data_IF_433551036673
#
_entry.id   IF_433551036673
#
_cell.length_a   1.000
_cell.length_b   1.000
_cell.length_c   1.000
_cell.angle_alpha   90.00
_cell.angle_beta   90.00
_cell.angle_gamma   90.00
#
_symmetry.space_group_name_H-M   'P 1'
#
loop_
_entity.id
_entity.type
_entity.pdbx_description
1 polymer ?
#
# COMPACT_ATOMS: atom_id res chain seq x y z
N UNK A 1 -29.29 42.71 -31.08
CA UNK A 1 -28.21 41.91 -31.15
C UNK A 1 -28.67 40.57 -29.77
N UNK A 2 -28.83 39.61 -29.87
CA UNK A 2 -29.31 38.28 -28.65
C UNK A 2 -27.33 37.72 -28.50
N UNK A 3 -27.02 38.79 -27.11
CA UNK A 3 -25.99 38.04 -26.83
C UNK A 3 -25.77 36.22 -26.60
N UNK A 4 -25.56 35.46 -27.33
CA UNK A 4 -25.65 34.16 -26.58
C UNK A 4 -24.68 33.95 -25.62
N UNK A 5 -25.16 33.71 -24.05
CA UNK A 5 -24.39 33.25 -23.67
C UNK A 5 -24.08 32.02 -23.46
N UNK A 6 -22.98 32.04 -23.67
CA UNK A 6 -21.85 30.29 -24.02
C UNK A 6 -22.30 29.50 -22.83
N UNK A 7 -23.12 28.25 -22.92
CA UNK A 7 -22.89 27.35 -22.07
C UNK A 7 -22.04 26.49 -21.40
N UNK A 8 -21.43 27.04 -20.43
CA UNK A 8 -19.87 26.94 -20.35
C UNK A 8 -20.04 25.39 -19.66
N UNK A 9 -19.65 24.40 -20.32
CA UNK A 9 -19.39 22.82 -20.09
C UNK A 9 -19.19 22.50 -18.69
N UNK A 10 -19.93 21.93 -18.16
CA UNK A 10 -19.17 21.54 -16.40
C UNK A 10 -17.75 20.78 -16.70
N UNK A 11 -17.20 20.78 -15.39
CA UNK A 11 -16.08 20.45 -15.52
C UNK A 11 -15.39 19.24 -15.15
N UNK A 12 -14.89 18.91 -15.17
CA UNK A 12 -14.22 17.61 -14.99
C UNK A 12 -14.44 17.05 -13.36
N UNK A 13 -14.62 15.98 -13.09
CA UNK A 13 -14.53 16.15 -11.16
C UNK A 13 -13.54 15.12 -11.15
N UNK A 14 -12.73 14.75 -11.97
CA UNK A 14 -11.12 14.37 -11.78
C UNK A 14 -9.58 15.28 -12.00
N UNK A 15 -10.01 16.06 -12.91
CA UNK A 15 -8.94 17.13 -13.34
C UNK A 15 -9.64 18.23 -13.41
N UNK A 16 -8.49 19.79 -13.55
CA UNK A 16 -9.25 21.20 -13.56
C UNK A 16 -9.74 21.45 -15.35
N UNK A 17 -9.40 20.36 -16.03
CA UNK A 17 -10.25 20.66 -17.55
C UNK A 17 -12.01 20.38 -17.72
N UNK A 18 -12.49 20.78 -18.71
CA UNK A 18 -14.03 20.59 -18.70
C UNK A 18 -14.64 19.73 -19.65
N UNK A 19 -15.86 19.17 -19.16
CA UNK A 19 -16.16 17.87 -20.32
C UNK A 19 -16.18 18.54 -21.64
N UNK A 20 -15.81 17.07 -22.44
CA UNK A 20 -15.94 17.86 -23.68
C UNK A 20 -17.57 18.30 -24.26
N UNK A 21 -17.87 19.16 -25.04
CA UNK A 21 -19.08 19.83 -25.73
C UNK A 21 -19.80 18.66 -26.54
N UNK A 22 -19.42 17.42 -26.51
CA UNK A 22 -20.45 16.64 -26.95
C UNK A 22 -20.56 15.64 -26.19
N UNK A 23 -20.02 15.81 -24.86
CA UNK A 23 -20.24 14.59 -23.91
C UNK A 23 -21.75 14.31 -23.12
N UNK A 24 -22.38 13.59 -22.98
CA UNK A 24 -23.81 12.88 -22.29
C UNK A 24 -23.53 13.99 -20.81
N UNK A 25 -25.35 14.52 -21.07
CA UNK A 25 -25.64 15.43 -20.02
C UNK A 25 -24.86 14.70 -18.56
N UNK A 26 -25.03 13.59 -18.09
CA UNK A 26 -24.64 12.47 -17.21
C UNK A 26 -22.95 12.66 -16.80
N UNK A 27 -22.35 13.12 -18.01
CA UNK A 27 -21.06 12.77 -18.22
C UNK A 27 -20.30 13.69 -16.95
N UNK A 28 -19.02 12.94 -16.00
CA UNK A 28 -18.87 12.98 -15.03
C UNK A 28 -17.35 13.29 -14.94
N UNK A 29 -16.92 13.00 -16.37
CA UNK A 29 -15.39 13.28 -16.49
C UNK A 29 -14.86 13.50 -17.58
N UNK A 30 -13.72 14.03 -18.41
CA UNK A 30 -13.37 14.67 -19.57
C UNK A 30 -13.21 13.20 -20.07
N UNK A 31 -12.33 12.56 -19.89
CA UNK A 31 -11.67 11.17 -20.78
C UNK A 31 -11.99 9.65 -19.82
N UNK A 32 -11.89 9.09 -20.73
CA UNK A 32 -11.91 7.50 -20.12
C UNK A 32 -10.41 7.66 -19.27
N UNK A 33 -9.33 7.91 -18.97
CA UNK A 33 -8.04 8.23 -18.30
C UNK A 33 -8.58 8.70 -16.64
N UNK A 34 -9.78 9.87 -17.45
CA UNK A 34 -10.03 10.78 -16.21
C UNK A 34 -11.47 9.86 -15.00
N UNK A 35 -12.13 9.13 -15.64
CA UNK A 35 -12.81 7.82 -15.08
C UNK A 35 -11.97 6.80 -14.68
N UNK A 36 -10.87 6.45 -15.27
CA UNK A 36 -10.10 5.56 -14.70
C UNK A 36 -9.82 6.02 -13.10
N UNK A 37 -8.87 7.20 -13.61
CA UNK A 37 -8.26 7.55 -12.12
C UNK A 37 -9.29 8.17 -10.87
N UNK A 38 -10.47 8.67 -11.58
CA UNK A 38 -11.37 8.73 -10.06
C UNK A 38 -11.80 7.68 -9.81
N UNK A 39 -12.20 6.23 -10.40
CA UNK A 39 -12.58 4.89 -10.01
C UNK A 39 -11.77 4.38 -8.98
N UNK A 40 -10.02 4.99 -9.56
CA UNK A 40 -8.76 4.04 -8.30
C UNK A 40 -8.85 5.03 -7.02
N UNK A 41 -9.30 6.20 -7.29
CA UNK A 41 -8.83 7.02 -5.96
C UNK A 41 -10.38 6.80 -4.79
N UNK A 42 -11.64 6.76 -5.26
CA UNK A 42 -12.62 6.04 -4.80
C UNK A 42 -12.52 4.50 -4.13
N UNK A 43 -12.02 3.69 -5.24
CA UNK A 43 -11.37 2.41 -4.54
C UNK A 43 -10.05 2.25 -3.30
N UNK A 44 -9.01 3.45 -3.83
CA UNK A 44 -8.42 3.68 -2.94
C UNK A 44 -8.42 3.79 -1.35
N UNK A 45 -9.21 4.85 -1.64
CA UNK A 45 -9.85 5.75 -0.17
C UNK A 45 -11.80 4.67 0.86
N UNK A 46 -11.99 3.59 -0.62
CA UNK A 46 -12.22 2.17 0.23
C UNK A 46 -12.05 1.53 0.80
N UNK A 47 -10.24 1.25 0.79
CA UNK A 47 -9.46 0.57 1.72
C UNK A 47 -8.56 0.97 2.07
N UNK A 48 -8.21 2.53 2.18
CA UNK A 48 -7.54 3.25 3.00
C UNK A 48 -6.14 3.13 2.57
N UNK A 49 -6.23 2.93 0.85
CA UNK A 49 -4.78 2.74 0.32
C UNK A 49 -4.22 1.53 -0.11
N UNK A 50 -4.81 0.54 0.76
CA UNK A 50 -4.33 -1.05 0.94
C UNK A 50 -4.80 -1.46 -0.58
N UNK A 51 -3.86 -2.27 -1.05
CA UNK A 51 -3.71 -3.20 -2.02
C UNK A 51 -4.39 -3.76 -1.85
N UNK A 52 -6.19 -4.20 -2.91
CA UNK A 52 -6.97 -5.21 -3.03
C UNK A 52 -6.84 -6.52 -2.79
N UNK A 53 -6.00 -7.00 -3.68
CA UNK A 53 -5.46 -8.29 -3.28
C UNK A 53 -5.08 -8.69 -1.72
N UNK A 54 -4.68 -7.89 -1.12
CA UNK A 54 -4.36 -8.18 0.28
C UNK A 54 -5.60 -7.55 1.25
N UNK A 55 -6.58 -6.92 0.83
CA UNK A 55 -7.93 -6.70 1.59
C UNK A 55 -8.97 -7.74 1.76
N UNK A 56 -8.39 -8.73 0.53
CA UNK A 56 -9.20 -9.81 0.46
C UNK A 56 -9.35 -11.17 0.73
N UNK A 57 -8.29 -11.33 2.13
CA UNK A 57 -7.90 -12.21 2.84
C UNK A 57 -8.02 -11.91 4.08
N UNK A 58 -8.58 -12.93 4.44
CA UNK A 58 -8.70 -12.88 6.16
C UNK A 58 -7.07 -13.23 7.20
N UNK A 59 -6.22 -12.25 7.34
CA UNK A 59 -5.22 -12.18 7.18
C UNK A 59 -4.78 -10.62 8.06
N UNK A 60 -5.92 -9.84 8.63
CA UNK A 60 -5.76 -8.84 9.22
C UNK A 60 -5.67 -8.88 10.11
N UNK A 61 -5.19 -8.05 11.46
CA UNK A 61 -4.88 -7.62 12.57
C UNK A 61 -4.98 -6.12 12.90
N UNK A 62 -5.04 -5.28 14.06
CA UNK A 62 -4.47 -4.54 14.38
C UNK A 62 -3.31 -4.21 15.57
N UNK A 63 -2.51 -3.32 15.58
CA UNK A 63 -1.31 -3.38 16.36
C UNK A 63 -1.74 -1.89 17.73
N UNK A 64 -1.23 -2.29 18.73
CA UNK A 64 -1.05 -1.17 19.76
C UNK A 64 0.38 -0.42 20.07
N UNK A 65 0.28 0.66 20.52
CA UNK A 65 1.14 1.65 19.93
C UNK A 65 2.77 1.11 20.18
N UNK A 66 3.47 0.02 20.82
CA UNK A 66 4.15 -0.62 21.13
C UNK A 66 4.33 -1.64 19.57
N UNK A 67 3.80 -1.84 19.04
CA UNK A 67 4.06 -2.26 17.30
C UNK A 67 3.48 -3.97 18.12
N UNK A 68 2.64 -4.06 19.14
CA UNK A 68 2.35 -5.60 19.43
C UNK A 68 0.99 -6.31 18.63
N UNK A 69 1.16 -6.99 18.07
CA UNK A 69 -0.49 -7.43 17.32
C UNK A 69 -1.56 -8.18 18.14
N UNK A 70 -2.48 -7.64 17.88
CA UNK A 70 -4.25 -7.06 18.73
C UNK A 70 -4.65 -7.85 17.76
N UNK A 71 -6.10 -8.52 18.52
CA UNK A 71 -7.20 -8.78 17.41
C UNK A 71 -7.74 -7.57 17.59
N UNK A 72 -8.80 -7.79 16.57
CA UNK A 72 -9.95 -6.75 16.49
C UNK A 72 -10.70 -6.28 17.84
N UNK A 73 -10.47 -6.95 19.03
CA UNK A 73 -11.20 -6.90 20.14
C UNK A 73 -9.75 -6.40 21.55
N UNK A 74 -8.80 -6.54 21.06
CA UNK A 74 -7.59 -5.33 21.74
C UNK A 74 -7.00 -6.95 22.73
N UNK A 75 -7.48 -8.45 22.22
CA UNK A 75 -5.86 -9.57 22.54
C UNK A 75 -5.33 -9.44 22.04
N UNK A 76 -3.72 -10.19 22.27
CA UNK A 76 -3.12 -10.63 21.61
C UNK A 76 -3.49 -11.50 20.55
N UNK A 77 -2.75 -11.05 19.55
CA UNK A 77 -3.15 -11.81 17.97
C UNK A 77 -1.20 -12.58 17.99
N UNK A 78 -1.56 -13.59 17.53
CA UNK A 78 -0.26 -14.32 16.62
C UNK A 78 0.35 -14.37 15.35
N UNK A 79 1.34 -14.37 14.77
CA UNK A 79 1.88 -14.61 13.60
C UNK A 79 1.50 -15.72 12.89
N UNK A 80 1.06 -16.78 13.39
CA UNK A 80 0.95 -18.22 13.27
C UNK A 80 0.09 -18.73 13.17
N UNK A 81 -1.14 -18.40 14.10
CA UNK A 81 -2.09 -18.49 14.18
C UNK A 81 -3.73 -17.57 13.70
N UNK A 82 -4.34 -18.51 12.78
CA UNK A 82 -5.44 -17.75 11.73
C UNK A 82 -6.58 -17.74 12.74
N UNK A 83 -6.66 -18.36 13.46
CA UNK A 83 -7.68 -18.10 14.08
C UNK A 83 -8.16 -16.69 15.52
N UNK A 84 -6.87 -15.81 15.12
CA UNK A 84 -6.49 -14.60 16.12
C UNK A 84 -6.81 -13.25 14.68
N UNK A 85 -6.20 -13.71 13.40
CA UNK A 85 -6.92 -12.84 12.60
C UNK A 85 -8.49 -12.24 12.05
N UNK A 86 -8.12 -11.64 11.36
CA UNK A 86 -9.61 -11.30 10.97
C UNK A 86 -9.61 -10.50 9.54
N UNK A 87 -11.22 -10.17 9.04
CA UNK A 87 -11.36 -9.58 7.74
C UNK A 87 -10.88 -8.05 7.74
N UNK A 88 -10.75 -7.67 6.39
CA UNK A 88 -10.32 -6.12 6.74
C UNK A 88 -11.19 -5.17 6.66
N UNK A 89 -12.59 -5.29 6.32
CA UNK A 89 -13.37 -4.31 6.79
C UNK A 89 -13.68 -4.47 8.22
N UNK A 90 -13.49 -5.50 9.29
CA UNK A 90 -13.47 -5.06 10.90
C UNK A 90 -12.36 -4.57 11.43
N UNK A 91 -11.12 -4.92 10.87
CA UNK A 91 -9.78 -3.95 11.17
C UNK A 91 -10.31 -2.75 10.79
N UNK A 92 -10.43 -2.32 9.61
CA UNK A 92 -10.51 -1.03 9.18
C UNK A 92 -11.45 -0.10 10.28
N UNK A 93 -12.99 -1.05 10.81
CA UNK A 93 -13.53 -0.16 11.29
C UNK A 93 -13.19 -0.20 12.97
N UNK A 94 -12.32 -0.87 13.47
CA UNK A 94 -12.03 -1.04 15.05
C UNK A 94 -11.09 -0.34 14.91
N UNK A 95 -11.24 0.34 16.25
CA UNK A 95 -10.51 1.46 16.94
C UNK A 95 -9.40 1.03 17.94
N UNK A 96 -9.18 -0.33 17.56
CA UNK A 96 -8.13 -0.78 19.18
C UNK A 96 -6.99 -0.47 18.52
N UNK A 97 -6.23 -0.29 19.35
CA UNK A 97 -4.87 0.18 19.37
C UNK A 97 -4.48 1.55 17.89
N UNK A 98 -3.63 1.57 17.44
CA UNK A 98 -2.95 2.18 16.48
C UNK A 98 -3.50 2.04 15.14
N UNK A 99 -3.33 0.95 14.48
CA UNK A 99 -3.72 0.68 13.25
C UNK A 99 -3.65 -0.63 12.42
N UNK A 100 -3.76 -0.91 11.66
CA UNK A 100 -3.81 -2.75 10.70
C UNK A 100 -2.69 -3.12 10.63
N UNK A 101 -2.65 -4.17 11.05
CA UNK A 101 -1.79 -5.20 10.22
C UNK A 101 -1.93 -6.03 9.92
N UNK A 102 -0.80 -6.78 8.35
CA UNK A 102 -1.25 -7.80 8.04
C UNK A 102 -0.36 -8.95 8.17
N UNK A 103 -0.98 -10.27 8.15
CA UNK A 103 0.32 -11.39 8.77
C UNK A 103 0.01 -12.47 7.45
N UNK A 104 1.62 -12.23 6.81
CA UNK A 104 2.20 -12.72 5.85
C UNK A 104 2.21 -14.34 5.95
N UNK A 105 1.95 -15.02 5.23
CA UNK A 105 1.76 -16.39 5.23
C UNK A 105 2.05 -17.34 3.64
N UNK A 106 3.14 -18.54 3.88
CA UNK A 106 3.80 -18.58 2.53
C UNK A 106 2.38 -19.01 1.26
N UNK A 107 1.03 -19.45 1.72
CA UNK A 107 0.01 -20.03 0.69
C UNK A 107 -0.43 -19.04 -0.14
N UNK A 108 0.08 -17.97 -0.41
CA UNK A 108 -0.33 -16.70 -1.31
C UNK A 108 0.72 -16.60 -2.16
N UNK A 109 2.11 -16.36 -1.76
CA UNK A 109 3.04 -15.70 -2.15
C UNK A 109 3.53 -14.53 -1.53
N UNK A 110 2.68 -13.74 -1.21
CA UNK A 110 3.34 -12.58 -0.79
C UNK A 110 4.07 -12.50 -0.17
N UNK A 111 4.82 -11.40 -0.41
CA UNK A 111 6.23 -10.95 0.43
C UNK A 111 6.27 -9.46 0.73
N UNK A 112 7.50 -8.95 1.86
CA UNK A 112 7.41 -8.11 1.91
C UNK A 112 9.04 -7.84 2.15
N UNK A 113 9.31 -6.31 1.67
CA UNK A 113 10.81 -5.95 2.15
C UNK A 113 10.39 -4.98 2.73
N UNK A 114 11.02 -5.31 4.17
CA UNK A 114 11.00 -3.90 5.08
C UNK A 114 12.41 -3.00 4.65
N UNK A 115 11.81 -2.09 4.72
CA UNK A 115 13.46 -0.78 4.55
C UNK A 115 13.21 -0.29 5.63
N UNK A 116 14.25 -0.04 6.91
CA UNK A 116 14.17 0.39 7.53
C UNK A 116 15.28 2.06 7.48
N UNK A 117 14.45 3.25 8.40
CA UNK A 117 15.31 4.16 8.26
C UNK A 117 15.75 5.08 7.04
N UNK A 118 15.46 4.18 5.96
CA UNK A 118 15.63 5.02 4.03
C UNK A 118 15.24 6.00 3.80
N UNK A 119 14.14 7.00 4.54
CA UNK A 119 14.00 7.82 4.10
C UNK A 119 14.37 9.02 5.25
N UNK A 120 15.40 10.42 4.73
CA UNK A 120 15.63 10.84 5.36
C UNK A 120 14.58 12.21 5.74
N UNK A 121 14.81 13.47 6.55
CA UNK A 121 14.34 14.49 6.72
C UNK A 121 13.83 15.40 5.59
N UNK A 122 14.56 15.32 5.15
CA UNK A 122 14.19 16.06 3.72
C UNK A 122 13.14 15.48 2.52
N UNK A 123 12.72 13.96 2.87
CA UNK A 123 11.83 13.10 2.39
C UNK A 123 12.56 12.43 0.69
N UNK A 124 14.07 12.71 0.92
CA UNK A 124 15.09 11.63 0.25
C UNK A 124 15.50 10.59 0.64
N UNK A 125 15.73 9.46 -0.13
CA UNK A 125 15.91 8.11 0.22
C UNK A 125 17.43 7.79 0.06
N UNK A 126 18.07 7.01 0.90
CA UNK A 126 19.41 6.68 0.69
C UNK A 126 19.77 6.49 -0.35
N UNK A 127 20.80 6.09 -0.99
CA UNK A 127 21.43 5.97 -2.24
C UNK A 127 21.07 4.19 -2.61
N UNK A 128 21.39 2.97 -1.85
CA UNK A 128 21.03 1.99 -1.85
C UNK A 128 19.19 1.52 -1.79
N UNK A 129 18.95 2.64 -1.53
CA UNK A 129 17.26 2.14 -1.21
C UNK A 129 16.56 3.20 -2.80
N UNK A 130 17.24 3.70 -3.13
CA UNK A 130 16.91 4.35 -4.45
C UNK A 130 17.02 4.04 -5.49
N UNK A 131 18.40 2.94 -5.85
CA UNK A 131 18.69 2.30 -6.48
C UNK A 131 17.34 1.27 -6.31
N UNK A 132 17.77 0.10 -4.54
CA UNK A 132 16.56 -0.88 -5.06
C UNK A 132 15.35 -0.72 -5.68
N UNK A 133 14.04 0.32 -4.91
CA UNK A 133 13.51 0.85 -5.76
C UNK A 133 13.18 1.19 -7.41
N UNK A 134 14.53 1.22 -8.22
CA UNK A 134 14.64 1.42 -9.20
C UNK A 134 14.04 -0.06 -10.07
N UNK A 135 14.87 -0.56 -9.44
CA UNK A 135 14.32 -2.27 -9.51
C UNK A 135 13.41 -3.25 -9.64
N UNK A 136 12.33 -2.47 -8.58
CA UNK A 136 11.08 -2.79 -8.02
C UNK A 136 10.03 -2.40 -9.35
N UNK A 137 9.32 -2.76 -9.88
CA UNK A 137 8.19 -2.48 -10.45
C UNK A 137 7.16 -2.12 -10.10
N UNK A 138 6.23 -1.48 -10.51
CA UNK A 138 5.29 -0.46 -10.46
C UNK A 138 3.92 -1.49 -9.29
N UNK A 139 4.22 -1.46 -8.50
CA UNK A 139 3.91 -2.62 -6.83
C UNK A 139 3.22 -1.72 -5.53
N UNK A 140 2.51 -2.18 -4.89
CA UNK A 140 2.22 -1.18 -3.49
C UNK A 140 3.78 -1.30 -2.61
N UNK A 141 3.64 0.26 -2.34
CA UNK A 141 4.89 0.99 -1.47
C UNK A 141 4.28 1.65 -0.37
N UNK A 142 4.60 1.54 0.45
CA UNK A 142 3.96 2.52 1.46
C UNK A 142 5.11 3.12 2.48
N UNK A 143 4.81 3.97 3.54
CA UNK A 143 5.48 4.52 4.64
C UNK A 143 5.58 3.63 5.90
N UNK A 144 6.45 3.37 6.12
CA UNK A 144 6.42 2.67 7.29
C UNK A 144 6.21 3.40 8.69
N UNK A 145 4.97 2.73 9.84
CA UNK A 145 4.90 3.54 10.72
C UNK A 145 5.83 4.44 11.56
N UNK A 146 7.13 4.05 11.28
CA UNK A 146 8.11 5.27 11.97
C UNK A 146 8.11 6.48 11.01
N UNK A 147 7.46 6.55 9.88
CA UNK A 147 7.75 7.56 8.71
C UNK A 147 9.08 7.89 8.48
N UNK A 148 9.77 7.03 8.74
CA UNK A 148 11.25 6.92 8.37
C UNK A 148 11.85 5.47 7.05
N UNK A 149 10.98 4.66 7.14
CA UNK A 149 11.23 3.12 6.50
C UNK A 149 10.09 3.07 5.41
N UNK A 150 10.08 2.10 4.55
CA UNK A 150 9.27 1.81 4.04
C UNK A 150 8.96 0.22 3.49
N UNK A 151 7.62 0.09 3.64
CA UNK A 151 7.31 -1.34 3.30
C UNK A 151 6.97 -1.56 1.46
N UNK A 152 7.83 -2.52 0.49
CA UNK A 152 7.78 -3.17 -0.57
C UNK A 152 6.84 -4.36 -0.27
N UNK A 153 5.51 -4.19 -1.28
CA UNK A 153 4.92 -5.28 -0.94
C UNK A 153 4.72 -5.77 -2.54
N UNK A 154 4.70 -7.02 -2.37
CA UNK A 154 4.84 -7.81 -4.16
C UNK A 154 4.34 -9.10 -4.17
N UNK A 155 4.44 -10.24 -5.13
CA UNK A 155 4.27 -12.18 -5.24
C UNK A 155 5.62 -12.31 -5.20
N UNK A 156 5.97 -13.48 -4.58
CA UNK A 156 7.29 -13.77 -4.96
C UNK A 156 7.58 -15.43 -4.27
N UNK A 157 8.28 -15.69 -3.71
CA UNK A 157 8.93 -17.38 -2.94
C UNK A 157 10.60 -16.54 -2.75
N UNK A 158 10.31 -17.42 -1.59
CA UNK A 158 12.06 -17.30 -0.83
C UNK A 158 12.16 -19.03 -1.12
N UNK A 159 13.29 -19.16 -1.20
CA UNK A 159 14.35 -20.69 -1.30
C UNK A 159 14.16 -20.61 0.15
N UNK A 160 14.12 -20.14 1.23
CA UNK A 160 14.03 -20.44 2.67
C UNK A 160 13.51 -19.34 3.67
N UNK A 161 15.07 -19.20 4.76
CA UNK A 161 13.93 -17.64 5.56
C UNK A 161 14.11 -16.88 5.10
N UNK A 162 13.45 -15.39 5.02
CA UNK A 162 13.88 -14.87 5.32
C UNK A 162 15.49 -13.53 5.68
N UNK A 163 15.63 -12.78 4.50
CA UNK A 163 17.12 -12.05 4.92
C UNK A 163 17.45 -11.05 5.37
N UNK A 164 17.99 -10.75 6.55
CA UNK A 164 18.29 -9.20 6.75
C UNK A 164 19.69 -9.02 6.90
N UNK A 165 19.78 -8.06 6.28
CA UNK A 165 20.68 -6.43 6.28
C UNK A 165 20.34 -5.50 7.10
N UNK A 166 22.02 -4.99 8.22
CA UNK A 166 21.87 -4.09 8.41
C UNK A 166 23.14 -3.53 8.03
N UNK A 167 23.09 -2.43 7.72
CA UNK A 167 24.30 -1.53 7.12
C UNK A 167 24.79 -0.38 8.48
N UNK A 168 26.47 -0.21 7.96
CA UNK A 168 27.05 0.80 8.85
C UNK A 168 26.41 2.06 9.70
N UNK A 169 25.35 2.83 8.86
CA UNK A 169 24.70 3.93 8.38
C UNK A 169 23.31 3.31 9.77
N UNK A 170 23.07 2.52 10.20
CA UNK A 170 21.90 1.98 10.81
C UNK A 170 20.65 2.24 10.04
N UNK A 171 20.54 1.87 9.26
CA UNK A 171 19.69 1.35 7.66
C UNK A 171 19.57 -0.13 7.73
N UNK A 172 18.49 -0.28 7.11
CA UNK A 172 18.43 -1.55 7.01
C UNK A 172 17.85 -2.84 5.81
N UNK A 173 17.71 -3.64 5.68
CA UNK A 173 16.42 -4.07 4.73
C UNK A 173 16.24 -5.97 5.40
N UNK A 174 14.78 -6.06 5.58
CA UNK A 174 14.41 -7.74 5.84
C UNK A 174 13.59 -7.77 4.76
N UNK A 175 13.70 -9.22 4.29
CA UNK A 175 12.78 -9.61 3.33
C UNK A 175 11.52 -11.54 4.20
N UNK A 176 10.54 -10.86 4.61
CA UNK A 176 9.65 -11.44 4.73
C UNK A 176 8.76 -12.36 3.77
N UNK A 177 8.09 -13.74 4.53
CA UNK A 177 7.13 -13.98 3.52
C UNK A 177 6.27 -15.07 4.22
N UNK A 178 6.59 -15.14 5.47
CA UNK A 178 5.79 -15.87 6.56
C UNK A 178 5.81 -15.98 8.05
N UNK A 179 4.76 -16.18 8.16
CA UNK A 179 5.07 -15.80 10.19
C UNK A 179 5.57 -14.74 10.82
N UNK A 180 4.84 -13.45 9.94
CA UNK A 180 5.18 -12.19 10.67
C UNK A 180 4.05 -11.47 9.90
N UNK A 181 3.87 -10.48 10.65
CA UNK A 181 3.66 -9.84 10.76
C UNK A 181 3.46 -7.97 10.42
N UNK A 182 3.09 -7.44 9.79
CA UNK A 182 3.61 -6.03 9.31
C UNK A 182 2.78 -5.16 9.27
N UNK A 183 2.91 -4.36 10.19
CA UNK A 183 1.59 -3.30 10.89
C UNK A 183 1.65 -1.93 9.23
N UNK A 184 0.59 -2.05 9.08
CA UNK A 184 0.44 -1.43 7.55
C UNK A 184 -0.21 -0.07 7.98
N UNK A 185 0.07 0.71 7.01
CA UNK A 185 -0.28 2.63 7.24
C UNK A 185 -1.21 2.82 5.98
N UNK A 186 -1.28 2.26 4.86
CA UNK A 186 -1.99 2.81 3.83
C UNK A 186 -1.28 4.08 3.28
N UNK A 187 -0.34 4.51 3.38
CA UNK A 187 0.42 5.24 3.23
C UNK A 187 1.20 5.02 1.98
N UNK A 188 0.32 5.48 1.11
CA UNK A 188 1.37 4.71 -0.36
C UNK A 188 2.72 5.66 -0.70
N UNK A 189 4.03 5.20 -0.98
CA UNK A 189 5.02 5.87 -1.35
C UNK A 189 4.76 6.75 -2.48
N UNK A 190 4.55 7.83 -2.35
CA UNK A 190 4.22 8.94 -3.56
C UNK A 190 3.44 8.63 -4.83
N UNK A 191 3.48 8.02 -5.96
CA UNK A 191 2.29 7.38 -6.75
C UNK A 191 1.93 6.10 -6.68
N UNK A 192 2.71 5.25 -6.01
CA UNK A 192 2.53 4.14 -5.95
C UNK A 192 1.20 3.13 -5.65
N UNK A 193 1.19 2.63 -6.48
CA UNK A 193 -0.21 1.66 -7.03
C UNK A 193 -0.65 1.33 -5.88
N UNK A 194 -1.89 0.79 -5.65
CA UNK A 194 -2.65 -0.05 -4.62
C UNK A 194 -2.79 -1.26 -4.86
N UNK A 195 -1.51 -2.19 -5.35
CA UNK A 195 -2.00 -3.72 -6.06
C UNK A 195 -0.50 -3.92 -6.14
N UNK A 196 0.05 -5.61 -6.11
CA UNK A 196 0.38 -6.32 -6.27
C UNK A 196 1.12 -6.70 -7.64
N UNK A 197 2.01 -6.10 -7.54
CA UNK A 197 3.60 -6.91 -9.24
C UNK A 197 4.02 -8.34 -8.23
N UNK A 198 4.57 -8.69 -9.26
CA UNK A 198 5.87 -9.95 -9.12
C UNK A 198 7.64 -9.08 -8.72
N UNK A 199 7.75 -10.09 -7.83
CA UNK A 199 9.01 -9.44 -7.15
C UNK A 199 9.99 -10.45 -7.47
N UNK A 200 9.91 -11.70 -8.29
CA UNK A 200 11.02 -12.46 -8.60
C UNK A 200 12.10 -12.54 -9.20
N UNK A 201 12.31 -11.36 -10.01
CA UNK A 201 13.93 -11.02 -10.15
C UNK A 201 14.36 -10.07 -9.61
N UNK A 202 13.52 -9.25 -8.94
CA UNK A 202 13.68 -8.41 -7.41
C UNK A 202 14.61 -9.32 -6.51
N UNK A 203 13.69 -10.47 -5.63
CA UNK A 203 14.35 -10.92 -4.85
C UNK A 203 15.05 -12.55 -5.26
N UNK A 204 15.81 -12.55 -6.71
CA UNK A 204 16.77 -13.33 -7.08
C UNK A 204 17.96 -12.98 -6.79
N UNK A 205 17.92 -10.95 -6.64
CA UNK A 205 18.84 -10.21 -6.66
C UNK A 205 19.67 -10.48 -5.38
N UNK A 206 18.54 -10.53 -4.20
CA UNK A 206 18.42 -10.12 -3.00
C UNK A 206 19.25 -11.13 -2.19
N UNK A 207 18.48 -12.69 -2.79
CA UNK A 207 18.79 -13.99 -2.04
C UNK A 207 20.00 -14.67 -2.66
#
# INVERSE_FOLDING_TARGET
MSSRTAIRSPRCEQCPDRLPARARADARYCSSPCRQAAYRERRGAETGGMPREMTTRARWVRYSARKVPLTVHGRPASSTNPATWSDFPRVHRSRVGVGPGYVLAKSDGIVCLDLDHVVRDDGTLVEWAAELLQLVPDTYVEVSCSGRGLHVFGYGTLPGRGRRWQYADGTGLEVYADARYIAMTGQRWRSAPARLADLGEVLATLL
#
